data_IF_458376220136
#
_entry.id   IF_458376220136
#
_cell.length_a   1.000
_cell.length_b   1.000
_cell.length_c   1.000
_cell.angle_alpha   90.00
_cell.angle_beta   90.00
_cell.angle_gamma   90.00
#
_symmetry.space_group_name_H-M   'P 1'
#
loop_
_entity.id
_entity.type
_entity.pdbx_description
1 polymer ?
#
# COMPACT_ATOMS: atom_id res chain seq x y z
N UNK A 1 12.92 17.55 -2.83
CA UNK A 1 12.53 16.24 -2.35
C UNK A 1 11.27 15.52 -2.41
N UNK A 2 10.77 14.43 -3.50
CA UNK A 2 9.50 13.85 -4.13
C UNK A 2 8.97 13.34 -2.47
N UNK A 3 7.99 13.58 -2.45
CA UNK A 3 7.12 13.12 -1.33
C UNK A 3 7.41 11.58 -0.97
N UNK A 4 7.73 10.86 0.23
CA UNK A 4 7.54 9.51 0.43
C UNK A 4 6.11 9.24 0.31
N UNK A 5 5.75 8.09 -1.02
CA UNK A 5 4.19 7.49 -0.80
C UNK A 5 4.24 6.09 0.26
N UNK A 6 3.57 5.79 0.65
CA UNK A 6 3.05 5.20 1.55
C UNK A 6 1.74 4.27 0.86
N UNK A 7 1.71 2.95 0.88
CA UNK A 7 -0.17 2.35 0.93
C UNK A 7 -0.27 1.11 2.31
N UNK A 8 -1.37 1.06 2.32
CA UNK A 8 -1.99 0.06 3.54
C UNK A 8 -2.62 -1.28 2.57
N UNK A 9 -2.16 -2.23 3.41
CA UNK A 9 -2.85 -3.65 3.29
C UNK A 9 -3.40 -4.15 4.77
N UNK A 10 -5.02 -4.57 4.24
CA UNK A 10 -5.38 -5.42 5.77
C UNK A 10 -5.74 -6.63 5.46
N UNK A 11 -4.54 -7.36 6.59
CA UNK A 11 -5.23 -8.46 6.28
C UNK A 11 -6.49 -9.58 6.58
N UNK A 12 -7.07 -10.19 6.04
CA UNK A 12 -8.18 -10.95 5.86
C UNK A 12 -8.40 -11.92 7.07
N UNK A 13 -7.66 -12.22 7.51
CA UNK A 13 -7.47 -13.14 8.69
C UNK A 13 -8.05 -12.61 10.26
N UNK A 14 -6.76 -11.59 10.46
CA UNK A 14 -6.90 -10.99 11.97
C UNK A 14 -7.56 -9.30 11.53
N UNK A 15 -7.89 -8.65 10.45
CA UNK A 15 -8.05 -7.58 10.56
C UNK A 15 -7.37 -6.14 10.41
N UNK A 16 -5.77 -6.99 10.93
CA UNK A 16 -4.83 -5.95 10.79
C UNK A 16 -4.34 -5.00 9.82
N UNK A 17 -3.75 -4.05 9.59
CA UNK A 17 -3.72 -3.13 9.20
C UNK A 17 -1.48 -2.88 8.75
N UNK A 18 -1.21 -2.70 7.90
CA UNK A 18 -0.13 -2.42 7.88
C UNK A 18 0.19 -2.03 6.27
N UNK A 19 0.81 -0.59 6.74
CA UNK A 19 1.73 0.52 6.17
C UNK A 19 2.88 -0.11 5.51
N UNK A 20 3.25 0.42 4.13
CA UNK A 20 4.27 -0.04 3.44
C UNK A 20 4.40 0.62 2.77
N UNK A 21 5.93 0.88 2.49
CA UNK A 21 6.86 1.96 1.66
C UNK A 21 6.35 1.72 0.20
N UNK A 22 6.35 2.27 -0.32
CA UNK A 22 6.68 2.67 -1.81
C UNK A 22 8.09 2.51 -2.54
N UNK A 23 8.37 1.49 -3.00
CA UNK A 23 10.14 1.78 -3.58
C UNK A 23 10.05 3.00 -4.51
N UNK A 24 11.20 3.08 -4.14
CA UNK A 24 11.96 4.65 -4.73
C UNK A 24 12.12 3.95 -6.78
N UNK A 25 12.07 2.99 -6.78
CA UNK A 25 12.02 2.53 -7.90
C UNK A 25 11.23 3.53 -9.32
N UNK A 26 10.04 3.76 -8.65
CA UNK A 26 8.90 4.04 -9.63
C UNK A 26 8.92 5.95 -9.18
N UNK A 27 8.59 6.82 -10.40
CA UNK A 27 8.46 8.19 -9.58
C UNK A 27 7.06 8.15 -9.29
N UNK A 28 6.47 9.89 -8.98
CA UNK A 28 5.09 9.76 -8.23
C UNK A 28 3.85 9.08 -9.09
N UNK A 29 4.36 9.76 -10.28
CA UNK A 29 2.79 9.50 -11.39
C UNK A 29 2.65 8.51 -11.41
N UNK A 30 3.77 7.55 -11.99
CA UNK A 30 3.75 6.01 -11.96
C UNK A 30 3.11 5.05 -11.19
N UNK A 31 3.56 5.38 -9.58
CA UNK A 31 2.76 4.89 -8.35
C UNK A 31 1.48 5.39 -8.46
N UNK A 32 0.86 6.40 -9.08
CA UNK A 32 -0.64 7.13 -8.72
C UNK A 32 -1.42 6.22 -10.07
N UNK A 33 -0.83 6.13 -11.07
CA UNK A 33 -1.69 5.12 -12.26
C UNK A 33 -1.44 3.65 -11.62
N UNK A 34 -0.23 3.20 -11.18
CA UNK A 34 -0.06 2.03 -10.47
C UNK A 34 -1.37 1.84 -9.14
N UNK A 35 -1.68 2.31 -8.42
CA UNK A 35 -2.53 2.42 -7.43
C UNK A 35 -3.71 2.41 -8.13
N UNK A 36 -4.13 3.60 -9.02
CA UNK A 36 -5.28 3.47 -9.58
C UNK A 36 -5.38 2.10 -10.51
N UNK A 37 -5.15 2.16 -10.64
CA UNK A 37 -5.31 0.47 -11.46
C UNK A 37 -5.42 -0.65 -10.91
N UNK A 38 -4.61 -0.71 -9.34
CA UNK A 38 -4.73 -1.62 -8.69
C UNK A 38 -6.04 -1.44 -8.06
N UNK A 39 -6.77 -0.23 -7.57
CA UNK A 39 -7.59 0.09 -6.85
C UNK A 39 -9.05 -0.48 -7.88
N UNK A 40 -9.02 0.24 -9.54
CA UNK A 40 -10.08 -0.24 -10.31
C UNK A 40 -10.34 -1.86 -10.74
N UNK A 41 -8.97 -2.74 -10.85
CA UNK A 41 -9.34 -4.31 -11.46
C UNK A 41 -8.64 -4.66 -10.30
N UNK A 42 -8.06 -4.76 -8.96
CA UNK A 42 -7.69 -5.61 -8.52
C UNK A 42 -8.50 -5.66 -6.70
N UNK A 43 -9.70 -5.45 -6.89
CA UNK A 43 -9.72 -6.48 -5.22
C UNK A 43 -8.95 -8.10 -5.02
N UNK A 44 -8.07 -7.45 -5.33
CA UNK A 44 -7.30 -8.76 -5.52
C UNK A 44 -6.20 -9.02 -4.19
N UNK A 45 -6.62 -9.25 -3.32
CA UNK A 45 -5.71 -10.33 -2.10
C UNK A 45 -4.68 -11.03 -2.29
N UNK A 46 -3.71 -10.50 -1.66
CA UNK A 46 -2.02 -10.19 -2.31
C UNK A 46 -1.90 -11.22 -1.00
N UNK A 47 -0.88 -12.15 -0.79
CA UNK A 47 0.09 -13.21 -0.29
C UNK A 47 1.18 -11.94 0.43
N UNK A 48 0.80 -11.49 1.56
CA UNK A 48 1.86 -10.36 2.34
C UNK A 48 1.51 -10.63 3.60
N UNK A 49 3.43 -10.79 4.36
CA UNK A 49 3.47 -10.46 5.38
C UNK A 49 2.64 -9.70 6.53
N UNK A 50 2.02 -10.48 7.24
CA UNK A 50 0.86 -10.21 8.12
C UNK A 50 1.30 -10.19 9.85
N UNK A 51 2.06 -8.94 10.62
CA UNK A 51 2.78 -8.65 11.93
C UNK A 51 2.07 -9.08 12.93
N UNK A 52 0.09 -9.50 12.73
CA UNK A 52 -0.51 -9.93 13.77
C UNK A 52 -0.23 -11.41 13.56
N UNK A 53 -0.59 -11.86 12.93
CA UNK A 53 -0.69 -13.57 12.04
C UNK A 53 1.14 -14.07 12.85
N UNK A 54 2.06 -13.37 12.12
CA UNK A 54 3.42 -13.88 12.50
C UNK A 54 3.61 -14.86 10.93
N UNK A 55 2.91 -14.82 9.90
CA UNK A 55 3.27 -15.20 8.81
C UNK A 55 2.44 -15.15 7.90
N UNK A 56 2.71 -14.84 6.56
CA UNK A 56 2.33 -14.67 5.38
C UNK A 56 0.71 -14.87 4.96
N UNK A 57 0.16 -14.30 5.06
CA UNK A 57 -1.89 -14.38 5.01
C UNK A 57 -2.22 -13.30 3.52
N UNK A 58 -3.35 -13.60 3.37
CA UNK A 58 -4.06 -13.39 2.24
C UNK A 58 -4.31 -11.62 2.89
N UNK A 59 -4.31 -10.31 2.18
CA UNK A 59 -4.56 -8.69 2.84
C UNK A 59 -4.75 -8.01 1.32
N UNK A 60 -6.31 -7.25 1.70
CA UNK A 60 -6.66 -6.61 0.78
C UNK A 60 -5.75 -5.13 0.96
N UNK A 61 -5.97 -4.46 -0.54
CA UNK A 61 -5.51 -3.20 -0.61
C UNK A 61 -6.53 -2.49 0.05
N UNK A 62 -6.02 -1.26 0.72
CA UNK A 62 -7.06 -0.19 1.42
C UNK A 62 -6.67 0.92 0.74
N UNK A 63 -5.92 1.39 0.74
CA UNK A 63 -5.68 2.94 0.50
C UNK A 63 -4.35 3.14 0.32
N UNK A 64 -3.80 4.28 -0.28
CA UNK A 64 -2.23 4.91 -0.41
C UNK A 64 -2.65 6.35 0.45
N UNK A 65 -1.41 6.99 1.24
CA UNK A 65 -1.69 8.38 1.21
C UNK A 65 0.20 8.74 0.63
N UNK A 66 -0.04 9.97 0.36
CA UNK A 66 1.14 10.89 -0.23
C UNK A 66 1.35 12.01 0.83
N UNK A 67 2.42 11.77 1.64
CA UNK A 67 3.13 12.88 2.65
C UNK A 67 3.69 13.98 1.57
N UNK A 68 2.88 14.57 1.25
CA UNK A 68 3.55 15.84 0.38
C UNK A 68 4.52 16.51 1.73
N UNK A 69 5.48 16.62 1.66
CA UNK A 69 6.42 17.46 2.73
C UNK A 69 6.42 18.54 2.36
N UNK A 70 5.52 19.69 1.83
CA UNK A 70 5.65 20.90 1.05
C UNK A 70 4.08 21.61 1.94
N UNK A 71 3.64 20.96 2.56
CA UNK A 71 2.64 22.29 3.70
C UNK A 71 3.14 22.53 5.47
N UNK A 72 4.35 23.60 4.77
CA UNK A 72 4.67 24.82 5.85
C UNK A 72 4.75 25.81 4.98
#
# INVERSE_FOLDING_TARGET
MEGQLTYDTKCRRCGEITEWLFSDTYTRKEWVRLSEYCFEHFTNPSPCGCVGCGKETIQDYVAYTSMNKDLK
#
